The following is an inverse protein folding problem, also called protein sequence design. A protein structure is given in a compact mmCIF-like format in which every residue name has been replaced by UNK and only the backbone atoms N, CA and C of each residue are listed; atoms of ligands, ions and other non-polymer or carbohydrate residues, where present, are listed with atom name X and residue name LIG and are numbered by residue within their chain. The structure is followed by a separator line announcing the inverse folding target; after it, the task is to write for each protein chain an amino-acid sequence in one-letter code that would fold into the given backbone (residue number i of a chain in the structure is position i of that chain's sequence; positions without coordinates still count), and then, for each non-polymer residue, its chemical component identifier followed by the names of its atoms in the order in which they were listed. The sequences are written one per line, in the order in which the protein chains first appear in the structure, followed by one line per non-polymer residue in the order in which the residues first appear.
data_IF_318792626280
#
_entry.id   IF_318792626280
#
_cell.length_a   1.000
_cell.length_b   1.000
_cell.length_c   1.000
_cell.angle_alpha   90.00
_cell.angle_beta   90.00
_cell.angle_gamma   90.00
#
_symmetry.space_group_name_H-M   'P 1'
#
loop_
_entity.id
_entity.type
_entity.pdbx_description
1 polymer ?
#
# COMPACT_ATOMS: atom_id res chain seq x y z
N UNK A 1 -22.21 2.94 3.69
CA UNK A 1 -21.56 3.32 4.55
C UNK A 1 -20.22 4.12 4.16
N UNK A 2 -19.36 5.37 3.87
CA UNK A 2 -17.90 5.74 3.47
C UNK A 2 -17.26 6.01 4.69
N UNK A 3 -16.79 5.20 5.39
CA UNK A 3 -15.87 5.29 6.59
C UNK A 3 -14.92 6.14 6.08
N UNK A 4 -14.76 7.32 6.19
CA UNK A 4 -14.01 8.18 6.18
C UNK A 4 -13.41 8.23 7.20
N UNK A 5 -11.76 7.43 6.94
CA UNK A 5 -10.97 6.97 8.06
C UNK A 5 -9.68 8.06 7.98
N UNK A 6 -9.83 9.38 8.01
CA UNK A 6 -8.68 9.76 7.94
C UNK A 6 -7.31 9.26 8.61
N UNK A 7 -6.49 9.17 7.73
CA UNK A 7 -5.40 8.30 8.64
C UNK A 7 -4.55 9.47 8.95
N UNK A 8 -3.98 8.84 10.33
CA UNK A 8 -3.03 9.83 11.47
C UNK A 8 -1.27 9.21 11.26
N UNK A 9 -0.52 9.88 10.56
CA UNK A 9 0.63 9.74 10.24
C UNK A 9 1.72 10.24 11.34
N UNK A 10 2.33 9.24 11.86
CA UNK A 10 3.75 9.85 12.85
C UNK A 10 4.29 11.24 11.71
N UNK A 11 4.53 11.71 12.43
CA UNK A 11 5.34 13.14 12.10
C UNK A 11 6.82 13.51 12.28
N UNK A 12 7.74 14.39 11.62
CA UNK A 12 9.20 14.35 11.76
C UNK A 12 9.13 15.54 12.89
N UNK A 13 10.07 15.74 13.21
CA UNK A 13 10.31 16.86 14.21
C UNK A 13 10.15 18.46 12.80
N UNK A 14 10.01 17.96 11.93
CA UNK A 14 9.42 19.30 11.06
C UNK A 14 8.36 19.68 10.60
N UNK A 15 7.19 18.51 11.73
CA UNK A 15 5.91 18.52 11.20
C UNK A 15 5.41 17.76 9.83
N UNK A 16 6.69 16.95 9.07
CA UNK A 16 6.18 16.27 7.55
C UNK A 16 5.86 14.91 8.41
N UNK A 17 5.17 14.44 7.10
CA UNK A 17 5.26 12.81 7.18
C UNK A 17 6.47 11.90 7.64
N UNK A 18 6.93 11.37 8.83
CA UNK A 18 7.55 10.58 8.37
C UNK A 18 7.83 9.33 7.73
N UNK A 19 9.18 9.14 6.96
CA UNK A 19 9.14 8.01 5.81
C UNK A 19 9.66 6.72 6.58
N UNK A 20 8.82 5.94 7.19
CA UNK A 20 8.57 4.81 7.89
C UNK A 20 7.98 3.78 7.37
N UNK A 21 8.34 2.52 7.86
CA UNK A 21 7.85 1.30 7.28
C UNK A 21 6.45 1.12 8.20
N UNK A 22 6.19 1.60 9.10
CA UNK A 22 4.91 1.76 10.27
C UNK A 22 3.56 2.94 8.86
N UNK A 23 4.32 3.90 8.92
CA UNK A 23 3.28 4.97 8.01
C UNK A 23 3.04 4.41 6.01
N UNK A 24 4.26 4.22 6.23
CA UNK A 24 3.90 3.29 4.45
C UNK A 24 2.75 2.22 4.78
N UNK A 25 3.07 1.41 5.54
CA UNK A 25 2.19 0.47 5.48
C UNK A 25 0.67 0.84 6.05
N UNK A 26 0.73 2.13 6.95
CA UNK A 26 -0.89 2.44 7.25
C UNK A 26 -1.58 2.95 6.05
N UNK A 27 -0.42 3.88 4.48
CA UNK A 27 -1.32 4.21 3.54
C UNK A 27 -1.44 2.98 2.57
N UNK A 28 -0.90 2.39 2.39
CA UNK A 28 -0.78 1.04 1.32
C UNK A 28 -1.54 0.23 1.88
N UNK A 29 -2.29 0.03 3.14
CA UNK A 29 -3.30 -0.88 3.93
C UNK A 29 -4.59 -0.53 3.69
N UNK A 30 -4.70 0.96 3.30
CA UNK A 30 -6.06 1.63 2.72
C UNK A 30 -5.77 1.94 1.31
N UNK A 31 -6.90 0.69 0.60
CA UNK A 31 -6.70 0.91 -1.03
C UNK A 31 -7.44 2.37 -1.46
N UNK A 32 -7.83 2.87 -0.50
CA UNK A 32 -8.61 4.55 -1.23
C UNK A 32 -7.61 5.51 -1.11
N UNK A 33 -6.77 5.33 -0.43
CA UNK A 33 -5.55 6.20 0.21
C UNK A 33 -4.62 5.96 -0.98
N UNK A 34 -4.15 4.52 -1.23
CA UNK A 34 -2.69 4.72 -2.17
C UNK A 34 -3.57 3.83 -3.40
N UNK A 35 -4.69 3.64 -3.64
CA UNK A 35 -4.84 3.91 -4.97
C UNK A 35 -5.41 1.81 -5.42
N UNK A 36 -5.21 1.47 -4.68
CA UNK A 36 -4.62 -0.22 -5.32
C UNK A 36 -4.99 -1.41 -4.29
N UNK A 37 -6.09 -2.20 -4.51
CA UNK A 37 -6.23 -3.04 -3.51
C UNK A 37 -4.78 -4.47 -4.18
N UNK A 38 -4.79 -4.94 -2.69
CA UNK A 38 -3.37 -6.04 -2.95
C UNK A 38 -3.98 -7.44 -2.28
N UNK A 39 -3.71 -8.44 -2.75
CA UNK A 39 -3.95 -9.67 -2.05
C UNK A 39 -2.60 -10.64 -2.93
N UNK A 40 -3.07 -11.56 -1.64
CA UNK A 40 -2.37 -12.76 -2.55
C UNK A 40 -2.47 -14.42 -2.40
N UNK A 41 -2.93 -14.90 -3.44
CA UNK A 41 -3.51 -16.17 -3.93
C UNK A 41 -2.77 -17.59 -3.59
N UNK A 42 -1.59 -17.09 -2.82
CA UNK A 42 -1.41 -18.43 -1.70
C UNK A 42 0.41 -18.71 -2.89
N UNK A 43 0.49 -18.04 -3.69
CA UNK A 43 1.74 -18.34 -4.66
C UNK A 43 1.92 -16.47 -5.38
N UNK A 44 1.22 -15.93 -5.64
CA UNK A 44 1.45 -15.05 -6.14
C UNK A 44 1.10 -13.45 -5.70
N UNK A 45 1.51 -12.25 -5.75
CA UNK A 45 1.14 -11.09 -4.91
C UNK A 45 0.37 -10.39 -6.34
N UNK A 46 -0.73 -10.27 -5.91
CA UNK A 46 -1.46 -9.73 -6.87
C UNK A 46 -2.17 -8.23 -6.64
N UNK A 47 -2.20 -7.48 -7.67
CA UNK A 47 -3.09 -5.99 -7.27
C UNK A 47 -4.46 -5.82 -8.75
N UNK A 48 -5.67 -4.74 -8.10
CA UNK A 48 -6.30 -4.16 -8.79
C UNK A 48 -6.23 -2.55 -8.62
N UNK A 49 -6.40 -2.03 -9.47
CA UNK A 49 -6.83 -0.56 -9.08
C UNK A 49 -8.05 -0.47 -8.46
N UNK A 50 -7.77 0.85 -7.18
CA UNK A 50 -9.11 0.81 -6.20
C UNK A 50 -10.47 0.93 -7.42
N UNK A 51 -10.88 0.58 -6.37
CA UNK A 51 -12.55 0.56 -7.04
C UNK A 51 -12.77 -0.01 -8.60
N UNK A 52 -11.51 -1.11 -8.53
CA UNK A 52 -11.70 -1.62 -9.92
C UNK A 52 -12.01 -3.36 -9.62
N UNK A 53 -12.34 -4.28 -10.30
CA UNK A 53 -12.23 -5.94 -9.82
C UNK A 53 -10.56 -6.59 -10.77
N UNK A 54 -10.41 -5.49 -11.52
CA UNK A 54 -9.43 -5.82 -12.63
C UNK A 54 -8.17 -6.65 -11.78
N UNK A 55 -8.18 -7.47 -11.14
CA UNK A 55 -7.04 -8.21 -10.84
C UNK A 55 -5.75 -9.09 -11.57
N UNK A 56 -4.89 -8.38 -11.17
CA UNK A 56 -3.87 -8.65 -11.94
C UNK A 56 -2.35 -8.84 -11.40
N UNK A 57 -1.29 -9.53 -11.79
CA UNK A 57 -0.06 -9.43 -11.00
C UNK A 57 0.87 -8.48 -10.93
N UNK A 58 0.91 -7.88 -9.55
CA UNK A 58 2.20 -7.04 -8.97
C UNK A 58 2.85 -7.35 -9.64
N UNK A 59 3.40 -5.78 -10.31
CA UNK A 59 5.02 -5.61 -10.89
C UNK A 59 6.02 -4.23 -10.19
N UNK A 60 6.67 -4.14 -10.98
CA UNK A 60 7.77 -3.18 -10.67
C UNK A 60 7.59 -1.84 -11.08
N UNK A 61 6.62 -1.61 -11.95
CA UNK A 61 5.90 -0.82 -12.13
C UNK A 61 4.83 -0.17 -11.35
N UNK A 62 4.20 -1.08 -10.50
CA UNK A 62 3.27 -0.69 -9.10
C UNK A 62 3.84 -0.11 -8.28
N UNK A 63 5.37 -0.32 -8.23
CA UNK A 63 6.24 0.00 -7.10
C UNK A 63 6.44 1.53 -7.27
N UNK A 64 6.41 1.75 -8.66
CA UNK A 64 6.82 3.25 -8.96
C UNK A 64 5.79 4.02 -9.44
N UNK A 65 4.58 3.32 -9.13
CA UNK A 65 3.28 4.44 -8.74
C UNK A 65 2.69 4.35 -7.81
N UNK A 66 2.94 3.30 -7.19
CA UNK A 66 2.54 3.30 -5.05
C UNK A 66 4.14 4.63 -4.45
N UNK A 67 5.14 4.67 -5.65
CA UNK A 67 5.99 5.89 -4.77
C UNK A 67 5.34 7.21 -5.26
N UNK A 68 5.10 7.18 -6.13
CA UNK A 68 4.48 8.66 -6.89
C UNK A 68 3.25 9.11 -6.06
N UNK A 69 2.69 8.01 -5.73
CA UNK A 69 1.28 8.30 -5.23
C UNK A 69 1.24 8.69 -3.97
N UNK A 70 2.48 8.14 -3.07
CA UNK A 70 2.47 8.43 -1.50
C UNK A 70 3.58 9.41 -1.74
N UNK A 71 4.26 9.98 -2.37
CA UNK A 71 4.99 11.20 -2.85
C UNK A 71 3.74 12.59 -2.62
N UNK A 72 2.75 12.51 -3.46
CA UNK A 72 1.92 13.01 -3.48
C UNK A 72 1.02 13.56 -2.67
N UNK A 73 0.89 12.38 -1.42
CA UNK A 73 0.23 12.61 -0.43
C UNK A 73 1.50 13.56 0.97
N UNK A 74 2.67 13.42 0.44
CA UNK A 74 3.41 14.17 1.29
C UNK A 74 4.39 13.50 2.14
N UNK A 75 4.39 12.33 1.78
CA UNK A 75 5.81 11.16 2.14
C UNK A 75 6.35 11.70 1.45
N UNK A 76 7.40 11.71 2.10
CA UNK A 76 9.31 11.85 1.93
C UNK A 76 9.80 11.01 0.72
N UNK A 77 11.33 10.54 0.19
CA UNK A 77 11.62 9.41 -0.73
C UNK A 77 11.29 7.96 -0.15
N UNK A 78 10.41 7.42 -0.56
CA UNK A 78 10.43 6.05 -0.52
C UNK A 78 11.47 5.15 -1.59
N UNK A 79 12.00 4.43 -0.64
CA UNK A 79 13.04 3.45 -1.51
C UNK A 79 12.09 1.83 -1.86
N UNK A 80 12.22 1.14 -3.34
CA UNK A 80 11.80 0.25 -3.64
C UNK A 80 11.79 -0.70 -2.90
N UNK A 81 12.73 -1.15 -2.16
CA UNK A 81 12.84 -2.44 -1.31
C UNK A 81 11.62 -1.84 -0.35
N UNK A 82 11.43 -0.74 0.06
CA UNK A 82 10.57 -0.68 1.02
C UNK A 82 9.05 -0.80 0.62
N UNK A 83 8.92 -0.19 -0.49
CA UNK A 83 7.60 -1.05 -0.98
C UNK A 83 7.18 -2.22 -1.29
N UNK A 84 8.23 -2.68 -1.69
CA UNK A 84 8.45 -4.27 -1.96
C UNK A 84 7.71 -5.00 -0.33
N UNK A 85 8.70 -4.63 0.23
CA UNK A 85 8.72 -5.41 2.06
C UNK A 85 7.35 -4.76 2.39
N UNK A 86 6.29 -3.88 2.26
CA UNK A 86 4.89 -3.48 2.96
C UNK A 86 3.94 -3.83 1.60
N UNK A 87 4.23 -4.11 0.95
CA UNK A 87 3.13 -4.70 -0.27
C UNK A 87 3.17 -6.20 0.27
N UNK A 88 4.10 -6.96 0.44
CA UNK A 88 4.14 -8.04 0.75
C UNK A 88 3.50 -8.29 1.97
N UNK A 89 3.61 -7.54 3.01
CA UNK A 89 2.74 -7.59 4.19
C UNK A 89 1.29 -7.28 4.30
N UNK A 90 1.02 -6.58 3.25
CA UNK A 90 -0.22 -6.02 3.41
C UNK A 90 -1.49 -6.71 2.57
N UNK A 91 -0.74 -7.76 1.52
CA UNK A 91 -1.03 -8.53 0.61
C UNK A 91 -1.61 -9.75 1.50
N UNK A 92 -0.09 -10.31 2.60
CA UNK A 92 -0.58 -11.37 3.34
C UNK A 92 -1.59 -11.30 4.45
N UNK A 93 -1.90 -9.81 4.73
CA UNK A 93 -3.06 -10.13 6.37
C UNK A 93 -4.88 -9.10 5.61
N UNK A 94 -4.70 -9.18 3.78
CA UNK A 94 -6.24 -8.81 3.53
C UNK A 94 -7.06 -10.23 3.93
N UNK A 95 -8.23 -9.86 3.89
CA UNK A 95 -9.33 -10.89 3.95
C UNK A 95 -9.67 -11.86 2.64
N UNK A 96 -9.48 -11.17 1.40
CA UNK A 96 -9.75 -11.63 0.18
C UNK A 96 -8.12 -12.61 0.33
N UNK A 97 -7.38 -12.58 0.80
CA UNK A 97 -6.30 -13.47 0.35
C UNK A 97 -6.70 -15.17 0.30
N UNK A 98 -6.38 -15.81 -0.44
CA UNK A 98 -6.27 -17.17 -0.08
C UNK A 98 -5.63 -17.88 1.06
N UNK A 99 -5.84 -17.87 2.20
CA UNK A 99 -4.78 -19.27 3.06
C UNK A 99 -4.54 -19.96 2.09
N UNK A 100 -2.91 -20.08 1.92
CA UNK A 100 -2.37 -21.35 1.59
C UNK A 100 -1.51 -22.18 3.06
N UNK A 101 -2.62 -22.81 3.66
CA UNK A 101 -2.21 -23.42 5.03
C UNK A 101 -1.88 -24.98 4.53
#
# INVERSE_FOLDING_TARGET
MKNNTSLTFTKNAKGQIETSISNVFKAISSPEHCGMHLRYTGTTLECAPFGTGEWRLFNDTDISHLRITLGEKGFGRIRPGMVKEVVALVALGNPESKSSF
#
